data_IF_320766880835
#
_entry.id   IF_320766880835
#
_cell.length_a   1.000
_cell.length_b   1.000
_cell.length_c   1.000
_cell.angle_alpha   90.00
_cell.angle_beta   90.00
_cell.angle_gamma   90.00
#
_symmetry.space_group_name_H-M   'P 1'
#
loop_
_entity.id
_entity.type
_entity.pdbx_description
1 polymer ?
#
# COMPACT_ATOMS: atom_id res chain seq x y z
N UNK A 1 44.43 -14.97 30.13
CA UNK A 1 44.14 -14.27 28.89
C UNK A 1 42.79 -14.84 27.90
N UNK A 2 42.37 -13.96 27.57
CA UNK A 2 41.01 -13.91 26.41
C UNK A 2 41.52 -14.24 25.32
N UNK A 3 40.72 -15.26 24.88
CA UNK A 3 40.29 -15.25 22.72
C UNK A 3 39.42 -15.93 22.59
N UNK A 4 38.50 -14.95 22.40
CA UNK A 4 36.77 -16.09 22.46
C UNK A 4 37.11 -15.62 20.52
N UNK A 5 36.46 -17.12 19.90
CA UNK A 5 35.94 -16.86 18.52
C UNK A 5 34.99 -17.59 18.16
N UNK A 6 33.47 -17.92 18.58
CA UNK A 6 32.39 -17.25 18.32
C UNK A 6 32.25 -17.90 16.46
N UNK A 7 31.87 -18.73 16.57
CA UNK A 7 30.23 -18.68 16.44
C UNK A 7 29.77 -18.81 15.08
N UNK A 8 29.36 -19.75 14.12
CA UNK A 8 28.47 -20.95 13.30
C UNK A 8 27.75 -19.80 12.56
N UNK A 9 27.79 -20.28 10.93
CA UNK A 9 27.22 -19.63 9.78
C UNK A 9 26.22 -19.45 10.02
N UNK A 10 25.28 -18.41 10.17
CA UNK A 10 23.99 -17.51 9.89
C UNK A 10 23.59 -18.03 8.34
N UNK A 11 23.04 -18.73 7.86
CA UNK A 11 21.80 -18.64 6.70
C UNK A 11 20.84 -17.53 6.82
N UNK A 12 20.99 -16.44 5.83
CA UNK A 12 19.99 -15.59 6.02
C UNK A 12 19.06 -15.43 4.82
N UNK A 13 17.75 -16.50 4.61
CA UNK A 13 16.50 -16.90 4.04
C UNK A 13 16.30 -14.89 3.65
N UNK A 14 16.18 -14.68 2.02
CA UNK A 14 15.58 -13.61 2.22
C UNK A 14 14.07 -13.68 2.45
N UNK A 15 13.38 -13.25 3.51
CA UNK A 15 12.26 -13.15 3.30
C UNK A 15 11.36 -12.32 2.73
N UNK A 16 11.73 -12.28 1.27
CA UNK A 16 10.62 -12.08 0.46
C UNK A 16 9.37 -12.42 0.64
N UNK A 17 8.37 -12.04 1.23
CA UNK A 17 6.94 -12.40 1.47
C UNK A 17 6.02 -11.58 1.33
N UNK A 18 6.67 -9.99 1.48
CA UNK A 18 5.29 -9.02 1.39
C UNK A 18 6.23 -7.67 1.30
N UNK A 19 6.80 -7.52 0.05
CA UNK A 19 7.20 -6.31 -0.72
C UNK A 19 5.97 -6.46 -2.11
N UNK A 20 5.36 -6.97 -2.40
CA UNK A 20 4.40 -7.34 -3.80
C UNK A 20 3.59 -5.96 -4.28
N UNK A 21 3.56 -5.05 -3.55
CA UNK A 21 2.55 -3.93 -3.52
C UNK A 21 3.24 -2.36 -3.31
N UNK A 22 3.94 -2.32 -1.90
CA UNK A 22 4.78 -0.94 -1.73
C UNK A 22 6.10 -0.64 -2.66
N UNK A 23 6.42 -1.53 -3.51
CA UNK A 23 7.95 -1.37 -4.64
C UNK A 23 7.45 -1.09 -5.47
N UNK A 24 6.24 -0.20 -6.01
CA UNK A 24 6.26 0.62 -6.96
C UNK A 24 6.70 1.75 -7.38
N UNK A 25 6.80 2.17 -6.24
CA UNK A 25 7.23 3.67 -6.35
C UNK A 25 8.33 4.46 -5.21
N UNK A 26 8.56 3.77 -4.33
CA UNK A 26 9.81 3.72 -3.68
C UNK A 26 10.88 2.40 -3.88
N UNK A 27 12.47 3.04 -3.54
CA UNK A 27 13.34 2.02 -3.41
C UNK A 27 13.26 1.69 -1.95
N UNK A 28 13.97 0.56 -1.73
CA UNK A 28 13.85 0.08 -0.21
C UNK A 28 14.37 0.46 0.55
N UNK A 29 13.84 1.27 1.43
CA UNK A 29 14.28 1.61 2.64
C UNK A 29 15.29 0.76 3.54
N UNK A 30 15.85 0.88 3.69
CA UNK A 30 17.13 0.16 4.51
C UNK A 30 16.44 -0.93 5.41
N UNK A 31 17.05 -2.49 5.52
CA UNK A 31 16.87 -3.48 7.09
C UNK A 31 16.72 -2.47 8.13
N UNK A 32 16.14 -1.79 8.46
CA UNK A 32 15.53 -1.10 9.95
C UNK A 32 15.18 -2.37 10.90
N UNK A 33 15.52 -3.13 11.64
CA UNK A 33 14.57 -4.03 12.05
C UNK A 33 13.98 -3.54 13.41
N UNK A 34 12.56 -3.60 13.15
CA UNK A 34 11.94 -2.82 14.02
C UNK A 34 11.47 -4.27 15.67
N UNK A 35 11.64 -3.63 16.67
CA UNK A 35 11.65 -4.54 17.97
C UNK A 35 10.30 -4.04 18.39
N UNK A 36 9.29 -4.27 17.68
CA UNK A 36 8.20 -4.69 18.14
C UNK A 36 7.35 -5.72 17.70
N UNK A 37 6.60 -6.32 18.76
CA UNK A 37 6.30 -7.70 18.74
C UNK A 37 4.82 -7.79 17.84
N UNK A 38 4.91 -8.78 16.98
CA UNK A 38 3.61 -8.81 15.85
C UNK A 38 2.07 -8.71 16.31
N UNK A 39 2.25 -8.54 17.83
CA UNK A 39 0.89 -9.02 18.49
C UNK A 39 0.40 -7.52 19.18
N UNK A 40 1.31 -6.36 19.38
CA UNK A 40 1.24 -4.84 19.41
C UNK A 40 0.78 -4.56 18.21
N UNK A 41 1.04 -4.71 17.27
CA UNK A 41 0.96 -3.99 15.67
C UNK A 41 -0.64 -4.48 15.31
N UNK A 42 -0.83 -5.98 15.83
CA UNK A 42 -2.10 -6.27 15.72
C UNK A 42 -3.58 -6.00 16.13
N UNK A 43 -3.40 -5.31 16.94
CA UNK A 43 -4.58 -5.11 18.44
C UNK A 43 -4.67 -3.33 17.98
N UNK A 44 -3.74 -2.47 17.16
CA UNK A 44 -3.67 -0.98 16.92
C UNK A 44 -4.12 -1.26 15.50
N UNK A 45 -3.86 -1.38 14.73
CA UNK A 45 -4.29 -2.21 13.57
C UNK A 45 -5.94 -2.18 13.38
N UNK A 46 -6.43 -3.48 14.67
CA UNK A 46 -8.08 -3.09 14.53
C UNK A 46 -8.41 -2.20 15.24
N UNK A 47 -7.90 -1.72 16.20
CA UNK A 47 -8.60 -0.30 16.98
C UNK A 47 -8.67 0.45 16.11
N UNK A 48 -7.90 0.82 14.86
CA UNK A 48 -8.34 1.89 13.68
C UNK A 48 -9.21 1.36 12.99
N UNK A 49 -9.60 0.43 13.01
CA UNK A 49 -10.75 -0.25 11.53
C UNK A 49 -12.27 0.08 11.91
N UNK A 50 -12.50 0.52 13.29
CA UNK A 50 -13.97 1.00 14.30
C UNK A 50 -14.21 2.20 14.18
N UNK A 51 -13.11 2.88 14.30
CA UNK A 51 -13.28 4.13 15.11
C UNK A 51 -13.45 5.37 13.88
N UNK A 52 -13.83 5.23 12.65
CA UNK A 52 -13.90 5.99 11.50
C UNK A 52 -15.34 6.12 10.71
N UNK A 53 -15.52 5.23 10.95
CA UNK A 53 -17.24 4.87 10.37
C UNK A 53 -16.97 4.76 8.74
N UNK A 54 -15.67 4.59 8.73
CA UNK A 54 -15.42 4.43 6.75
C UNK A 54 -15.12 3.33 6.34
N UNK A 55 -15.00 2.21 7.36
CA UNK A 55 -15.14 0.34 6.88
C UNK A 55 -16.18 0.13 6.78
N UNK A 56 -16.65 -1.02 5.82
CA UNK A 56 -17.50 -2.02 5.88
C UNK A 56 -17.85 -2.62 7.40
N UNK A 57 -18.55 -2.53 8.06
CA UNK A 57 -18.61 -3.34 9.49
C UNK A 57 -19.03 -4.37 9.42
N UNK A 58 -17.43 -5.25 9.90
CA UNK A 58 -17.69 -6.62 9.77
C UNK A 58 -17.76 -7.25 10.59
N UNK A 59 -19.23 -7.49 11.65
CA UNK A 59 -20.03 -8.16 12.49
C UNK A 59 -20.86 -8.60 12.35
N UNK A 60 -20.88 -9.93 11.64
CA UNK A 60 -21.98 -10.66 11.21
C UNK A 60 -21.82 -12.04 12.42
N UNK A 61 -22.70 -11.80 13.40
CA UNK A 61 -23.23 -12.23 14.56
C UNK A 61 -24.15 -11.93 15.17
N UNK A 62 -25.56 -12.21 14.95
CA UNK A 62 -26.56 -12.62 15.76
C UNK A 62 -26.61 -11.99 17.16
N UNK A 63 -27.28 -11.00 17.21
CA UNK A 63 -29.22 -11.66 17.87
C UNK A 63 -29.86 -10.12 18.25
N UNK A 64 -31.12 -9.85 17.82
CA UNK A 64 -31.89 -9.51 18.58
C UNK A 64 -32.03 -7.74 18.47
N UNK A 65 -33.18 -7.36 18.08
CA UNK A 65 -34.08 -6.02 18.51
C UNK A 65 -33.39 -5.18 19.12
N UNK A 66 -33.83 -3.75 18.73
CA UNK A 66 -35.34 -3.30 18.08
C UNK A 66 -35.44 -1.33 18.42
N UNK A 67 -35.53 -0.80 17.34
CA UNK A 67 -36.10 0.63 17.98
C UNK A 67 -35.37 1.23 18.05
N UNK A 68 -35.12 2.41 17.63
CA UNK A 68 -34.76 4.16 17.38
C UNK A 68 -35.98 4.65 18.64
N UNK A 69 -35.91 6.10 18.47
CA UNK A 69 -35.44 6.69 19.52
C UNK A 69 -36.49 7.57 20.22
N UNK A 70 -36.29 8.08 21.61
CA UNK A 70 -37.16 9.21 22.41
C UNK A 70 -36.04 9.60 23.31
N UNK A 71 -36.04 11.23 23.81
CA UNK A 71 -35.30 12.24 23.98
C UNK A 71 -35.19 12.44 25.40
N UNK A 72 -34.60 13.23 26.85
CA UNK A 72 -34.67 14.29 27.74
C UNK A 72 -35.63 13.23 28.72
N UNK A 73 -34.89 13.58 30.34
CA UNK A 73 -35.52 15.01 31.04
C UNK A 73 -34.69 14.37 31.97
N UNK A 74 -34.53 15.72 33.31
CA UNK A 74 -33.43 15.88 34.28
C UNK A 74 -34.83 15.14 35.55
N UNK A 75 -33.64 15.06 36.54
CA UNK A 75 -34.36 15.73 37.97
C UNK A 75 -33.04 15.06 39.22
N UNK A 76 -32.13 15.52 39.80
CA UNK A 76 -32.47 15.99 41.54
C UNK A 76 -31.71 14.61 42.12
N UNK A 77 -31.06 15.22 43.39
CA UNK A 77 -30.56 14.59 44.63
C UNK A 77 -30.39 13.30 45.22
N UNK A 78 -28.74 13.67 45.89
CA UNK A 78 -28.75 13.16 46.92
C UNK A 78 -27.82 11.76 47.26
N UNK A 79 -26.96 12.48 48.80
CA UNK A 79 -26.42 11.14 49.33
C UNK A 79 -24.88 11.16 49.16
N UNK A 80 -23.92 11.27 50.23
CA UNK A 80 -22.72 10.87 50.31
C UNK A 80 -22.61 9.84 51.01
N UNK A 81 -21.34 9.37 50.57
CA UNK A 81 -20.38 8.30 51.41
C UNK A 81 -19.90 7.07 50.49
N UNK A 82 -18.12 7.01 50.33
CA UNK A 82 -17.46 6.95 51.04
C UNK A 82 -16.21 6.47 50.30
N UNK A 83 -14.95 7.17 50.06
CA UNK A 83 -13.64 5.86 50.14
C UNK A 83 -14.20 5.11 48.99
N UNK A 84 -13.13 5.28 47.49
CA UNK A 84 -12.25 4.39 46.66
C UNK A 84 -10.88 5.22 45.88
N UNK A 85 -10.20 4.92 45.70
CA UNK A 85 -8.98 5.00 44.53
C UNK A 85 -9.33 5.68 43.38
N UNK A 86 -9.39 7.55 43.70
CA UNK A 86 -9.31 7.99 42.24
C UNK A 86 -7.75 7.70 41.53
N UNK A 87 -7.42 6.78 40.66
CA UNK A 87 -6.06 6.80 39.65
C UNK A 87 -6.96 7.81 38.62
N UNK A 88 -6.70 8.82 38.83
CA UNK A 88 -6.92 9.68 37.48
C UNK A 88 -5.92 9.42 36.47
N UNK A 89 -6.77 8.86 35.33
CA UNK A 89 -6.60 8.00 34.23
C UNK A 89 -7.06 9.48 33.42
N UNK A 90 -6.18 10.63 33.37
CA UNK A 90 -6.65 11.68 32.84
C UNK A 90 -6.36 11.14 31.56
N UNK A 91 -7.44 11.05 30.63
CA UNK A 91 -7.04 10.66 29.13
C UNK A 91 -6.13 11.61 28.55
N UNK A 92 -4.42 10.83 28.27
CA UNK A 92 -3.44 11.43 27.70
C UNK A 92 -3.49 11.49 26.29
N UNK A 93 -3.91 12.87 26.07
CA UNK A 93 -4.20 13.14 24.77
C UNK A 93 -2.69 13.07 23.91
N UNK A 94 -2.05 11.99 24.27
CA UNK A 94 -0.60 11.14 23.71
C UNK A 94 -0.33 9.70 23.21
N UNK A 95 -1.05 9.15 22.23
CA UNK A 95 -0.57 7.92 21.84
C UNK A 95 -0.93 8.29 19.80
N UNK A 96 0.19 9.06 19.76
CA UNK A 96 -0.22 9.39 17.94
C UNK A 96 1.02 7.95 17.70
N UNK A 97 0.02 6.95 16.93
CA UNK A 97 0.78 6.23 16.15
C UNK A 97 1.89 6.38 15.03
N UNK A 98 2.47 6.03 14.30
CA UNK A 98 3.77 6.90 13.59
C UNK A 98 3.53 6.71 12.09
N UNK A 99 1.92 6.59 11.39
CA UNK A 99 1.72 6.45 10.45
C UNK A 99 0.35 7.06 10.26
N UNK A 100 -0.22 8.16 10.94
CA UNK A 100 -1.00 9.44 10.31
C UNK A 100 -0.44 10.41 11.29
N UNK A 101 0.24 11.59 9.81
CA UNK A 101 1.31 12.42 10.19
C UNK A 101 -0.07 13.46 9.93
N UNK A 102 -1.94 13.63 10.18
CA UNK A 102 -2.30 14.55 10.07
C UNK A 102 -2.14 15.60 11.29
N UNK A 103 -2.02 16.76 10.64
CA UNK A 103 -2.25 17.77 11.74
C UNK A 103 -3.70 17.61 12.84
N UNK A 104 -3.83 18.38 13.62
CA UNK A 104 -5.02 18.78 14.20
C UNK A 104 -6.11 19.96 13.69
N UNK A 105 -5.78 20.33 12.57
CA UNK A 105 -6.40 21.28 11.89
C UNK A 105 -6.78 20.44 10.39
N UNK A 106 -6.03 19.41 10.00
CA UNK A 106 -6.37 18.75 9.00
C UNK A 106 -7.78 17.46 9.71
N UNK A 107 -7.15 17.11 11.23
CA UNK A 107 -8.17 16.09 11.63
C UNK A 107 -9.65 16.99 12.01
N UNK A 108 -9.78 18.14 12.13
CA UNK A 108 -11.02 18.82 12.27
C UNK A 108 -11.34 18.87 11.27
N UNK A 109 -11.18 19.76 10.12
CA UNK A 109 -11.38 19.60 9.22
C UNK A 109 -11.90 18.02 8.15
N UNK A 110 -11.37 17.54 8.20
CA UNK A 110 -11.90 15.84 8.23
C UNK A 110 -13.39 15.71 8.64
N UNK A 111 -12.72 16.35 9.97
CA UNK A 111 -14.28 15.79 10.77
C UNK A 111 -15.45 17.09 10.83
N UNK A 112 -15.38 17.63 9.94
CA UNK A 112 -16.56 19.06 9.72
C UNK A 112 -16.95 18.04 8.01
N UNK A 113 -15.66 17.47 7.09
CA UNK A 113 -16.69 17.11 5.90
C UNK A 113 -17.16 16.24 6.00
N UNK A 114 -16.94 14.89 6.90
CA UNK A 114 -18.08 14.09 7.29
C UNK A 114 -19.16 14.07 7.68
N UNK A 115 -19.49 15.52 8.67
CA UNK A 115 -20.70 15.58 9.11
C UNK A 115 -21.31 16.16 7.85
N UNK A 116 -20.66 17.20 7.14
CA UNK A 116 -21.41 17.70 6.06
C UNK A 116 -22.01 16.44 4.52
N UNK A 117 -20.68 15.36 4.74
CA UNK A 117 -21.03 14.31 3.81
C UNK A 117 -22.24 13.44 4.49
N UNK A 118 -22.52 13.52 5.65
CA UNK A 118 -23.93 12.82 6.01
C UNK A 118 -24.95 13.61 6.11
N UNK A 119 -24.85 14.63 6.26
CA UNK A 119 -26.08 15.91 5.95
C UNK A 119 -26.50 16.19 4.37
N UNK A 120 -25.44 15.70 3.72
CA UNK A 120 -25.38 16.15 2.04
C UNK A 120 -26.45 15.11 1.37
N UNK A 121 -27.50 15.85 0.24
CA UNK A 121 -28.37 15.75 -0.72
C UNK A 121 -27.85 14.82 -1.88
N UNK A 122 -28.48 13.70 -2.20
CA UNK A 122 -28.21 12.94 -3.34
C UNK A 122 -27.34 13.88 -4.22
N UNK A 123 -27.46 15.18 -4.74
CA UNK A 123 -26.79 15.75 -5.43
C UNK A 123 -25.61 16.39 -5.19
N UNK A 124 -25.30 16.72 -3.64
CA UNK A 124 -24.15 17.42 -3.12
C UNK A 124 -23.17 16.07 -2.94
N UNK A 125 -23.21 15.18 -2.31
CA UNK A 125 -22.70 14.02 -2.19
C UNK A 125 -22.01 13.71 -2.73
N UNK A 126 -21.92 13.98 -4.15
CA UNK A 126 -20.44 13.09 -4.54
C UNK A 126 -19.50 14.61 -4.44
N UNK A 127 -20.08 15.72 -4.49
CA UNK A 127 -19.16 16.96 -4.17
C UNK A 127 -17.81 16.70 -3.00
N UNK A 128 -18.92 16.34 -1.62
CA UNK A 128 -18.43 16.69 -0.40
C UNK A 128 -17.45 15.13 -0.74
N UNK A 129 -17.08 13.79 -1.14
CA UNK A 129 -17.30 12.96 -1.23
C UNK A 129 -15.76 13.13 -1.90
N UNK A 130 -15.51 14.15 -3.17
CA UNK A 130 -14.48 14.33 -3.54
C UNK A 130 -13.59 15.22 -3.10
N UNK A 131 -14.05 15.67 -2.04
CA UNK A 131 -13.50 16.74 -1.34
C UNK A 131 -12.78 15.74 -0.17
N UNK A 132 -13.58 14.73 0.83
CA UNK A 132 -13.21 13.66 1.82
C UNK A 132 -12.17 13.11 0.90
N UNK A 133 -12.13 12.15 -0.10
CA UNK A 133 -11.07 11.34 -0.65
C UNK A 133 -9.36 12.37 -0.94
N UNK A 134 -9.47 13.77 -1.51
CA UNK A 134 -8.73 14.50 -1.09
C UNK A 134 -7.58 14.77 0.11
N UNK A 135 -8.72 15.07 0.88
CA UNK A 135 -8.41 15.36 2.42
C UNK A 135 -7.65 14.39 2.72
N UNK A 136 -8.37 12.74 2.81
CA UNK A 136 -7.28 11.69 2.86
C UNK A 136 -6.34 11.39 2.51
N UNK A 137 -6.26 11.12 0.93
CA UNK A 137 -5.04 10.98 0.43
C UNK A 137 -4.02 12.42 0.99
N UNK A 138 -4.20 13.22 0.79
CA UNK A 138 -3.47 14.37 1.46
C UNK A 138 -2.52 14.11 2.93
N UNK A 139 -3.07 13.13 3.93
CA UNK A 139 -3.05 12.57 4.93
C UNK A 139 -2.56 11.43 5.26
N UNK A 140 -2.24 10.53 3.92
CA UNK A 140 -1.68 9.57 3.28
C UNK A 140 -2.66 8.25 3.72
N UNK A 141 -4.41 8.45 3.80
CA UNK A 141 -5.11 7.74 4.43
C UNK A 141 -6.17 6.91 2.93
N UNK A 142 -5.08 6.50 2.41
CA UNK A 142 -5.73 6.06 0.65
C UNK A 142 -7.02 5.18 0.77
N UNK A 143 -6.95 4.19 1.76
CA UNK A 143 -8.02 3.22 2.27
C UNK A 143 -9.94 3.98 1.96
N UNK A 144 -9.78 4.90 3.05
CA UNK A 144 -10.73 6.41 3.20
C UNK A 144 -11.01 6.92 1.51
N UNK A 145 -9.84 7.39 1.50
CA UNK A 145 -9.70 7.81 0.07
C UNK A 145 -10.37 7.24 -1.09
N UNK A 146 -10.07 5.50 -1.40
CA UNK A 146 -10.64 5.09 -2.35
C UNK A 146 -12.40 5.02 -2.08
N UNK A 147 -12.40 4.50 -0.80
CA UNK A 147 -14.35 4.24 -0.59
C UNK A 147 -15.10 5.78 -0.96
N UNK A 148 -14.27 7.32 -0.67
CA UNK A 148 -15.15 7.80 -1.18
C UNK A 148 -15.11 8.46 -2.81
N UNK A 149 -13.69 7.68 -3.19
CA UNK A 149 -14.04 7.96 -4.97
C UNK A 149 -14.82 6.70 -5.48
N UNK A 150 -14.62 5.69 -4.42
CA UNK A 150 -15.79 4.73 -5.22
C UNK A 150 -17.43 5.31 -4.72
N UNK A 151 -17.79 6.10 -4.06
CA UNK A 151 -18.77 6.73 -3.62
C UNK A 151 -19.03 8.02 -4.84
N UNK A 152 -18.07 8.41 -5.22
CA UNK A 152 -18.29 9.48 -6.49
C UNK A 152 -18.64 8.59 -7.20
N UNK A 153 -18.26 7.73 -7.75
CA UNK A 153 -18.18 6.46 -9.26
C UNK A 153 -19.29 6.07 -9.17
N UNK A 154 -20.04 5.63 -8.10
CA UNK A 154 -21.19 5.38 -8.16
C UNK A 154 -22.40 5.77 -8.13
N UNK A 155 -22.30 7.23 -7.94
CA UNK A 155 -23.18 8.44 -8.05
C UNK A 155 -23.16 9.07 -9.44
N UNK A 156 -21.75 8.76 -10.17
CA UNK A 156 -21.33 9.26 -11.33
C UNK A 156 -20.40 8.01 -12.17
N UNK A 157 -21.12 7.20 -12.68
CA UNK A 157 -20.36 5.80 -13.02
C UNK A 157 -19.62 6.22 -14.06
N UNK A 158 -18.48 6.56 -14.74
CA UNK A 158 -17.46 6.45 -15.72
C UNK A 158 -16.23 5.47 -15.49
N UNK A 159 -15.63 5.30 -16.65
CA UNK A 159 -14.25 4.46 -16.82
C UNK A 159 -13.17 5.54 -15.61
N UNK A 160 -13.16 6.93 -15.91
CA UNK A 160 -12.26 7.87 -15.04
C UNK A 160 -12.34 8.10 -13.24
N UNK A 161 -13.82 7.78 -13.30
CA UNK A 161 -14.26 7.58 -11.34
C UNK A 161 -13.76 6.73 -11.23
N UNK A 162 -14.46 5.11 -11.85
CA UNK A 162 -14.03 3.70 -11.42
C UNK A 162 -12.40 3.87 -11.55
N UNK A 163 -11.80 4.28 -12.45
CA UNK A 163 -10.26 4.37 -12.08
C UNK A 163 -9.70 4.92 -11.08
N UNK A 164 -9.76 6.15 -10.63
CA UNK A 164 -9.71 7.00 -9.42
C UNK A 164 -10.00 6.49 -8.35
N UNK A 165 -11.01 5.56 -8.13
CA UNK A 165 -11.35 4.83 -7.06
C UNK A 165 -10.01 3.40 -7.02
N UNK A 166 -10.42 2.62 -7.92
CA UNK A 166 -9.13 1.62 -8.05
C UNK A 166 -7.91 1.98 -8.14
N UNK A 167 -7.40 2.72 -8.31
CA UNK A 167 -5.84 3.43 -8.00
C UNK A 167 -5.32 3.72 -6.52
N UNK A 168 -6.44 3.85 -5.63
CA UNK A 168 -6.52 4.46 -4.52
C UNK A 168 -6.92 3.30 -3.30
N UNK A 169 -7.11 2.00 -4.18
CA UNK A 169 -7.84 0.91 -3.28
C UNK A 169 -6.18 0.22 -3.60
N UNK A 170 -5.57 0.47 -4.77
CA UNK A 170 -4.40 -0.19 -5.23
C UNK A 170 -3.38 0.45 -4.27
N UNK A 171 -3.84 1.13 -4.03
CA UNK A 171 -2.38 2.24 -3.15
C UNK A 171 -2.05 1.99 -1.98
N UNK A 172 -3.78 1.90 -1.23
CA UNK A 172 -4.06 1.43 -0.18
C UNK A 172 -3.65 0.05 0.31
N UNK A 173 -3.84 -1.15 -0.52
CA UNK A 173 -3.42 -2.39 -0.95
C UNK A 173 -1.88 -2.40 -0.49
N UNK A 174 -1.36 -1.36 -1.31
CA UNK A 174 0.43 -1.08 -1.48
C UNK A 174 0.88 -1.14 0.44
N UNK A 175 0.34 -0.56 0.82
CA UNK A 175 0.53 -0.34 2.48
C UNK A 175 0.29 -1.11 3.27
N UNK A 176 -0.97 -2.28 2.83
CA UNK A 176 -1.95 -3.60 4.07
C UNK A 176 -0.78 -4.14 4.72
N UNK A 177 -0.76 -4.17 6.16
CA UNK A 177 0.24 -5.01 6.79
C UNK A 177 -0.48 -6.53 7.44
N UNK A 178 -2.00 -6.55 7.13
CA UNK A 178 -2.39 -7.46 7.00
C UNK A 178 -3.15 -8.27 5.84
N UNK A 179 -3.02 -9.66 5.79
CA UNK A 179 -3.43 -10.85 4.95
C UNK A 179 -4.71 -10.40 4.80
N UNK A 180 -5.65 -10.44 5.98
CA UNK A 180 -7.18 -9.80 5.58
C UNK A 180 -6.72 -8.44 4.81
N UNK A 181 -6.50 -7.29 5.40
CA UNK A 181 -6.35 -5.81 4.45
C UNK A 181 -6.29 -6.18 3.11
N UNK A 182 -4.91 -6.87 2.88
CA UNK A 182 -4.17 -7.14 1.43
C UNK A 182 -6.01 -7.68 0.67
N UNK A 183 -6.25 -9.01 1.36
CA UNK A 183 -7.48 -9.55 0.60
C UNK A 183 -8.25 -8.38 -0.03
N UNK A 184 -8.93 -7.96 1.10
CA UNK A 184 -9.80 -6.84 0.75
C UNK A 184 -9.70 -5.96 0.37
N UNK A 185 -8.44 -4.92 0.32
CA UNK A 185 -8.23 -3.95 -0.54
C UNK A 185 -7.64 -4.86 -1.79
N UNK A 186 -7.04 -5.02 -1.83
CA UNK A 186 -6.78 -5.94 -3.47
C UNK A 186 -7.95 -6.73 -3.91
N UNK A 187 -8.78 -7.10 -3.57
CA UNK A 187 -10.06 -7.32 -3.40
C UNK A 187 -10.82 -6.13 -4.13
N UNK A 188 -11.09 -5.20 -3.92
CA UNK A 188 -11.77 -3.75 -4.36
C UNK A 188 -10.96 -3.09 -5.60
N UNK A 189 -10.04 -2.98 -5.39
CA UNK A 189 -8.86 -2.91 -6.69
C UNK A 189 -9.06 -3.62 -7.77
N UNK A 190 -9.37 -5.18 -7.93
CA UNK A 190 -9.70 -5.99 -9.08
C UNK A 190 -10.96 -5.65 -9.31
N UNK A 191 -11.69 -5.40 -8.28
CA UNK A 191 -13.54 -5.29 -8.38
C UNK A 191 -13.54 -3.91 -9.65
N UNK A 192 -12.85 -2.79 -9.33
CA UNK A 192 -13.02 -1.63 -9.83
C UNK A 192 -11.96 -1.25 -11.09
N UNK A 193 -10.71 -2.14 -11.63
CA UNK A 193 -9.99 -1.95 -12.87
C UNK A 193 -11.01 -2.53 -13.88
N UNK A 194 -11.73 -3.99 -13.19
CA UNK A 194 -12.38 -4.53 -13.60
C UNK A 194 -13.56 -4.08 -14.76
N UNK A 195 -14.18 -2.86 -14.20
CA UNK A 195 -15.12 -2.12 -14.21
C UNK A 195 -14.49 -0.87 -15.72
N UNK A 196 -13.33 -0.65 -14.86
CA UNK A 196 -12.61 0.35 -16.07
C UNK A 196 -12.31 -0.20 -17.58
N UNK A 197 -11.69 -1.91 -16.99
CA UNK A 197 -11.22 -2.64 -18.98
C UNK A 197 -12.73 -3.05 -19.20
N UNK A 198 -14.13 -2.64 -18.53
CA UNK A 198 -15.35 -2.90 -19.04
C UNK A 198 -16.17 -2.02 -19.93
N UNK A 199 -15.43 -0.32 -19.55
CA UNK A 199 -15.41 0.69 -20.84
C UNK A 199 -14.75 0.92 -21.83
N UNK A 200 -13.41 0.64 -20.79
CA UNK A 200 -12.00 1.03 -21.94
C UNK A 200 -11.11 -0.79 -21.81
N UNK A 201 -11.58 -1.34 -22.72
CA UNK A 201 -10.77 -2.27 -22.65
C UNK A 201 -9.13 -2.65 -23.56
N UNK A 202 -8.87 -1.78 -24.27
CA UNK A 202 -7.67 -0.99 -23.95
C UNK A 202 -6.49 -0.42 -23.14
N UNK A 203 -7.27 0.18 -21.81
CA UNK A 203 -6.72 0.72 -20.81
C UNK A 203 -5.29 -0.23 -20.29
N UNK A 204 -4.12 0.10 -20.95
CA UNK A 204 -3.07 -1.25 -20.28
C UNK A 204 -2.85 -0.57 -18.90
N UNK A 205 -2.40 0.55 -18.38
CA UNK A 205 -2.31 0.86 -16.87
C UNK A 205 -3.24 0.25 -15.86
N UNK A 206 -4.44 0.01 -16.64
CA UNK A 206 -5.27 -0.52 -15.63
C UNK A 206 -5.38 -1.88 -15.85
N UNK A 207 -4.92 -2.52 -16.59
CA UNK A 207 -4.69 -3.94 -17.21
C UNK A 207 -3.80 -4.42 -16.37
N UNK A 208 -2.60 -3.56 -15.90
CA UNK A 208 -1.20 -3.56 -15.18
C UNK A 208 -1.34 -3.96 -13.79
N UNK A 209 -2.17 -2.63 -13.31
CA UNK A 209 -2.66 -2.85 -12.27
C UNK A 209 -3.48 -3.51 -11.60
N UNK A 210 -4.79 -3.94 -12.26
CA UNK A 210 -5.23 -5.79 -12.01
C UNK A 210 -4.57 -6.82 -12.24
N UNK A 211 -2.88 -6.87 -13.15
CA UNK A 211 -2.69 -8.10 -12.86
C UNK A 211 -1.74 -8.03 -11.40
N UNK A 212 -1.50 -7.06 -11.25
CA UNK A 212 -0.82 -6.69 -10.10
C UNK A 212 -1.62 -6.65 -8.78
N UNK A 213 -2.52 -6.43 -8.71
CA UNK A 213 -3.45 -6.93 -7.92
C UNK A 213 -4.24 -8.65 -7.44
N UNK A 214 -4.06 -9.07 -8.82
CA UNK A 214 -4.27 -10.44 -9.08
C UNK A 214 -2.99 -11.17 -8.63
N UNK A 215 -1.37 -10.36 -8.10
CA UNK A 215 -0.28 -11.22 -7.87
C UNK A 215 -0.37 -11.49 -6.64
N UNK A 216 -1.42 -10.81 -5.52
CA UNK A 216 -1.50 -11.01 -4.21
C UNK A 216 -2.76 -12.02 -3.63
N UNK A 217 -3.58 -11.93 -4.68
CA UNK A 217 -4.99 -13.20 -4.61
C UNK A 217 -4.41 -14.07 -4.84
N UNK A 218 -5.30 -15.28 -4.36
CA UNK A 218 -5.37 -16.88 -4.78
C UNK A 218 -5.05 -17.42 -6.30
N UNK A 219 -5.09 -16.21 -7.09
CA UNK A 219 -4.69 -16.45 -8.56
C UNK A 219 -3.90 -15.85 -9.19
N UNK A 220 -2.57 -15.98 -8.75
CA UNK A 220 -1.34 -15.30 -9.61
C UNK A 220 -1.20 -15.78 -10.62
N UNK A 221 -1.65 -16.52 -11.52
CA UNK A 221 -1.44 -17.02 -12.78
C UNK A 221 -2.32 -15.69 -13.70
N UNK A 222 -3.15 -15.75 -13.34
CA UNK A 222 -4.10 -14.37 -13.56
C UNK A 222 -3.28 -13.30 -13.96
N UNK A 223 -2.74 -12.53 -13.20
CA UNK A 223 -2.05 -11.66 -12.64
C UNK A 223 -0.68 -11.71 -13.54
N UNK A 224 0.12 -13.25 -13.84
CA UNK A 224 1.09 -12.83 -14.98
C UNK A 224 0.19 -12.63 -16.85
N UNK A 225 -0.44 -13.45 -16.77
CA UNK A 225 -1.56 -13.31 -17.94
C UNK A 225 -1.73 -11.99 -18.29
N UNK A 226 -2.46 -10.89 -17.52
CA UNK A 226 -2.80 -9.78 -17.76
C UNK A 226 -1.51 -9.15 -17.76
N UNK A 227 -0.19 -9.25 -17.49
CA UNK A 227 1.10 -8.44 -17.96
C UNK A 227 1.76 -8.87 -18.77
N UNK A 228 1.66 -10.39 -19.37
CA UNK A 228 1.57 -10.63 -20.99
C UNK A 228 1.10 -10.05 -21.81
N UNK A 229 -0.01 -9.74 -22.09
CA UNK A 229 -1.10 -9.53 -22.75
C UNK A 229 -0.88 -7.88 -22.98
N UNK A 230 -0.57 -7.39 -21.42
CA UNK A 230 -0.06 -5.35 -22.26
C UNK A 230 1.42 -5.67 -22.71
N UNK A 231 1.99 -6.46 -22.72
CA UNK A 231 3.96 -6.64 -23.15
C UNK A 231 2.92 -7.33 -25.01
N UNK A 232 2.30 -7.67 -25.02
CA UNK A 232 1.80 -7.96 -26.54
C UNK A 232 1.42 -7.10 -27.06
N UNK A 233 0.20 -6.20 -26.61
CA UNK A 233 -0.13 -4.77 -27.43
C UNK A 233 0.78 -3.92 -27.27
N UNK A 234 1.36 -3.36 -25.93
CA UNK A 234 2.96 -2.46 -26.13
C UNK A 234 4.09 -3.30 -25.53
N UNK A 235 4.72 -4.19 -26.42
CA UNK A 235 6.51 -4.06 -25.77
C UNK A 235 7.22 -3.06 -25.19
N UNK A 236 7.02 -2.09 -25.39
CA UNK A 236 7.79 -0.87 -24.56
C UNK A 236 6.68 -0.53 -23.22
N UNK A 237 5.88 -0.81 -22.70
CA UNK A 237 5.33 -0.67 -21.60
C UNK A 237 6.12 -0.98 -20.68
N UNK A 238 6.37 0.46 -20.13
CA UNK A 238 7.64 0.09 -18.70
C UNK A 238 7.40 -0.33 -17.65
N UNK A 239 6.25 -0.20 -17.15
CA UNK A 239 5.24 -1.00 -16.02
C UNK A 239 5.17 -2.35 -15.73
N UNK A 240 4.77 -2.54 -17.08
CA UNK A 240 4.42 -4.40 -17.38
C UNK A 240 6.39 -4.66 -17.72
N UNK A 241 7.00 -3.77 -18.22
CA UNK A 241 8.44 -4.86 -18.17
C UNK A 241 9.14 -4.58 -16.70
N UNK A 242 8.85 -3.82 -15.85
CA UNK A 242 9.59 -3.58 -14.83
C UNK A 242 8.60 -4.89 -13.93
N UNK A 243 7.59 -4.74 -14.06
CA UNK A 243 6.54 -5.72 -12.97
C UNK A 243 6.97 -7.12 -13.17
N UNK A 244 7.05 -7.58 -14.50
CA UNK A 244 7.46 -9.17 -15.24
C UNK A 244 8.81 -9.25 -14.90
N UNK A 245 9.85 -8.47 -14.55
CA UNK A 245 11.26 -8.38 -14.44
C UNK A 245 11.14 -8.51 -12.99
N UNK A 246 10.35 -7.85 -11.88
CA UNK A 246 10.19 -8.44 -10.45
C UNK A 246 9.80 -10.07 -10.40
N UNK A 247 9.12 -10.21 -10.82
CA UNK A 247 8.07 -11.16 -11.17
C UNK A 247 9.40 -12.49 -11.27
N UNK A 248 9.96 -12.22 -12.30
CA UNK A 248 11.14 -13.27 -12.65
C UNK A 248 12.05 -13.20 -11.90
N UNK A 249 12.73 -12.10 -10.76
CA UNK A 249 13.42 -12.25 -10.03
C UNK A 249 12.73 -12.89 -8.57
N UNK A 250 11.75 -13.02 -8.07
CA UNK A 250 11.23 -13.78 -7.28
C UNK A 250 10.94 -14.77 -7.46
N UNK A 251 10.41 -15.43 -8.58
CA UNK A 251 10.36 -16.93 -8.97
C UNK A 251 12.29 -17.65 -9.77
N UNK A 252 13.21 -16.89 -8.96
CA UNK A 252 14.96 -17.23 -9.27
C UNK A 252 14.86 -17.16 -10.77
N UNK A 253 13.95 -16.69 -11.84
CA UNK A 253 14.61 -16.85 -13.25
C UNK A 253 14.77 -15.46 -13.51
N UNK A 254 16.59 -15.50 -13.51
CA UNK A 254 16.98 -14.35 -13.54
C UNK A 254 17.73 -14.17 -14.75
N UNK A 255 17.55 -15.16 -15.62
CA UNK A 255 17.94 -14.61 -17.22
C UNK A 255 17.13 -13.68 -17.39
N UNK A 256 15.89 -14.23 -17.18
CA UNK A 256 14.57 -13.82 -17.85
C UNK A 256 14.25 -12.63 -16.86
N UNK A 257 14.91 -12.08 -16.16
CA UNK A 257 14.60 -10.90 -15.35
C UNK A 257 15.63 -10.11 -15.59
N UNK A 258 17.05 -10.13 -16.33
CA UNK A 258 17.88 -9.60 -17.23
C UNK A 258 16.99 -9.02 -18.52
N UNK A 259 16.94 -10.18 -19.65
CA UNK A 259 15.84 -9.49 -20.40
C UNK A 259 15.03 -8.34 -20.21
N UNK A 260 13.61 -8.59 -18.98
CA UNK A 260 12.94 -7.39 -19.14
C UNK A 260 13.85 -6.40 -18.44
N UNK A 261 14.71 -6.78 -17.84
CA UNK A 261 15.11 -5.06 -17.47
C UNK A 261 16.47 -4.59 -18.70
N UNK A 262 16.81 -5.23 -19.21
CA UNK A 262 17.11 -4.52 -20.58
C UNK A 262 16.61 -3.99 -21.37
N UNK A 263 15.54 -4.78 -21.53
CA UNK A 263 14.58 -4.08 -22.19
C UNK A 263 13.75 -2.77 -21.97
N UNK A 264 13.42 -2.59 -20.58
CA UNK A 264 13.21 -1.42 -19.46
C UNK A 264 14.13 -0.22 -19.75
N UNK A 265 15.40 -0.69 -19.67
CA UNK A 265 16.79 0.38 -20.01
C UNK A 265 16.81 0.97 -21.27
N UNK A 266 16.35 -0.09 -22.74
CA UNK A 266 16.43 0.32 -23.72
C UNK A 266 15.21 1.02 -24.06
N UNK A 267 14.03 1.19 -23.47
CA UNK A 267 12.84 2.09 -23.64
C UNK A 267 12.94 3.35 -22.76
N UNK A 268 13.23 3.39 -21.86
CA UNK A 268 13.68 4.04 -20.92
C UNK A 268 15.16 3.94 -19.93
N UNK A 269 16.26 4.70 -20.37
CA UNK A 269 17.72 4.63 -19.93
C UNK A 269 17.77 5.33 -18.49
N UNK A 270 16.90 6.53 -18.56
CA UNK A 270 16.34 7.22 -17.02
C UNK A 270 15.90 6.40 -15.85
N UNK A 271 15.12 5.39 -16.23
CA UNK A 271 14.98 4.55 -15.12
C UNK A 271 15.53 4.08 -14.08
N UNK A 272 15.39 4.89 -13.01
CA UNK A 272 16.56 4.62 -12.00
C UNK A 272 16.63 2.90 -11.18
N UNK A 273 15.10 2.56 -10.88
CA UNK A 273 14.84 0.91 -10.54
C UNK A 273 15.09 0.17 -11.39
N UNK A 274 14.85 0.21 -12.90
CA UNK A 274 15.42 -0.27 -13.97
C UNK A 274 16.82 -0.99 -14.28
N UNK A 275 17.52 0.26 -14.08
CA UNK A 275 19.03 0.43 -13.58
C UNK A 275 19.41 -0.56 -12.90
N UNK A 276 18.69 -0.12 -11.47
CA UNK A 276 19.07 -1.02 -10.47
C UNK A 276 18.88 -2.51 -10.45
N UNK A 277 17.66 -2.91 -10.61
CA UNK A 277 17.64 -4.49 -10.26
C UNK A 277 18.20 -4.73 -12.05
N UNK A 278 18.73 -4.18 -13.19
CA UNK A 278 19.39 -4.69 -13.97
C UNK A 278 20.99 -5.10 -13.31
N UNK A 279 21.77 -4.55 -12.68
CA UNK A 279 22.99 -4.82 -11.83
C UNK A 279 22.16 -5.68 -10.80
N UNK A 280 21.46 -5.41 -10.43
CA UNK A 280 21.14 -6.87 -8.84
C UNK A 280 20.97 -8.02 -10.32
N UNK A 281 20.21 -8.22 -11.22
CA UNK A 281 20.11 -9.69 -12.11
C UNK A 281 21.13 -10.29 -12.85
N UNK A 282 22.02 -8.84 -13.14
CA UNK A 282 23.37 -9.41 -13.63
C UNK A 282 24.59 -10.17 -13.10
N UNK A 283 24.13 -9.49 -12.04
CA UNK A 283 25.16 -9.95 -10.53
C UNK A 283 25.08 -11.20 -10.30
N UNK A 284 24.01 -11.78 -10.00
CA UNK A 284 23.44 -12.87 -10.00
C UNK A 284 23.25 -13.83 -10.79
N UNK A 285 23.52 -13.61 -12.43
CA UNK A 285 23.87 -14.32 -13.55
C UNK A 285 25.31 -14.20 -13.57
N UNK A 286 25.96 -13.88 -13.07
CA UNK A 286 27.79 -13.56 -12.84
C UNK A 286 28.32 -12.95 -13.94
N UNK A 287 26.88 -11.88 -14.79
CA UNK A 287 27.95 -10.70 -15.47
C UNK A 287 28.35 -9.30 -14.98
N UNK A 288 29.20 -9.77 -13.92
CA UNK A 288 29.58 -8.62 -12.82
C UNK A 288 30.27 -7.17 -13.72
N UNK A 289 30.70 -7.34 -14.71
CA UNK A 289 30.77 -5.94 -15.75
C UNK A 289 30.09 -5.30 -15.75
N UNK A 290 29.00 -5.73 -16.63
CA UNK A 290 28.06 -5.42 -16.92
C UNK A 290 27.15 -4.87 -15.60
N UNK A 291 26.95 -6.03 -14.76
CA UNK A 291 26.22 -5.24 -13.45
C UNK A 291 26.71 -4.47 -12.68
N UNK A 292 27.59 -4.00 -12.55
CA UNK A 292 28.64 -2.87 -12.23
C UNK A 292 28.03 -1.48 -13.31
N UNK A 293 28.08 -1.72 -14.08
CA UNK A 293 27.59 -0.37 -14.89
C UNK A 293 26.53 -0.08 -14.64
N UNK A 294 25.32 -1.05 -14.67
CA UNK A 294 24.00 -0.68 -14.45
C UNK A 294 23.86 -0.03 -13.32
N UNK A 295 24.70 -0.38 -12.15
CA UNK A 295 24.90 0.02 -10.93
C UNK A 295 25.07 1.43 -11.07
N UNK A 296 26.19 1.85 -11.59
CA UNK A 296 26.85 3.39 -11.50
C UNK A 296 25.79 4.12 -12.45
N UNK A 297 25.37 3.81 -13.47
CA UNK A 297 23.78 4.08 -13.83
C UNK A 297 22.55 5.08 -13.56
N UNK A 298 22.16 3.67 -12.28
CA UNK A 298 21.06 3.86 -11.50
C UNK A 298 21.93 4.61 -10.06
N UNK A 299 22.94 4.73 -9.69
CA UNK A 299 23.71 5.72 -8.98
C UNK A 299 23.89 7.55 -9.47
N UNK A 300 23.81 7.27 -11.27
CA UNK A 300 23.98 8.49 -11.74
C UNK A 300 22.62 9.25 -11.80
N UNK A 301 21.70 8.72 -11.66
CA UNK A 301 20.63 9.09 -11.86
C UNK A 301 19.83 9.32 -11.26
N UNK A 302 20.00 9.31 -9.92
CA UNK A 302 19.12 9.55 -8.49
C UNK A 302 20.07 10.79 -7.63
N UNK A 303 19.75 11.40 -6.65
CA UNK A 303 20.89 12.12 -5.48
C UNK A 303 19.96 11.39 -4.27
N UNK A 304 19.51 10.33 -4.39
CA UNK A 304 19.42 9.75 -2.89
C UNK A 304 20.11 9.24 -2.33
N UNK A 305 20.43 9.60 -1.58
CA UNK A 305 21.85 9.24 -0.42
C UNK A 305 21.54 7.63 -0.28
N UNK A 306 20.53 7.12 -0.01
CA UNK A 306 20.19 5.59 0.26
C UNK A 306 20.56 4.34 -1.22
N UNK A 307 19.84 4.98 -1.96
CA UNK A 307 20.43 4.71 -3.37
C UNK A 307 21.87 4.36 -3.48
N UNK A 308 22.54 5.47 -3.13
CA UNK A 308 24.03 6.05 -3.03
C UNK A 308 24.86 4.68 -2.62
N UNK A 309 24.62 4.75 -1.45
CA UNK A 309 25.33 3.50 -0.41
C UNK A 309 24.81 1.96 -0.58
N UNK A 310 23.66 1.74 -0.99
CA UNK A 310 22.52 0.28 -1.64
C UNK A 310 23.79 -0.08 -2.84
N UNK A 311 24.02 1.08 -3.61
CA UNK A 311 25.06 0.35 -5.19
C UNK A 311 26.43 0.57 -4.51
N UNK A 312 27.24 0.99 -3.97
CA UNK A 312 27.79 1.03 -3.28
C UNK A 312 28.82 -0.39 -2.55
N UNK A 313 27.39 -0.75 -1.89
CA UNK A 313 27.14 -2.18 -1.02
C UNK A 313 27.53 -3.44 -2.44
N UNK A 314 26.26 -3.50 -3.15
CA UNK A 314 26.67 -4.16 -4.06
C UNK A 314 27.59 -4.52 -5.21
N UNK A 315 28.46 -3.49 -5.31
CA UNK A 315 29.18 -2.76 -6.20
C UNK A 315 30.50 -3.70 -5.63
N UNK A 316 30.27 -3.59 -4.25
CA UNK A 316 31.82 -3.87 -3.30
C UNK A 316 31.64 -5.90 -3.50
N UNK A 317 30.27 -6.47 -3.48
CA UNK A 317 30.69 -7.84 -3.51
C UNK A 317 30.58 -8.28 -5.05
N UNK A 318 30.76 -7.72 -5.99
CA UNK A 318 31.57 -8.16 -7.13
C UNK A 318 32.77 -8.69 -7.38
N UNK A 319 33.52 -8.24 -6.08
CA UNK A 319 35.05 -8.56 -6.06
C UNK A 319 35.26 -10.04 -6.41
#
# INVERSE_FOLDING_TARGET
MATTRSASHQLVVLAAALVLVGGLFALPKGIVKPKESRSELSKDAAATANRDGGGPNTNGSKTEASSGPVPATATDNGGAHSDDDGHNHSASADAAAPHTTATAAQRQEISRLLKEYQAATPATKAAVATTLARRYNGVERFDSAGYYLEQVALAKPSAANWQQAADAYFQAFSFAASDERVKLLGGKARELYAKVLKEQPGNLDAKTNLGMAYMASENPVQGISLLREVLEADPRNEKALYNMGILAVQSNQYDKAVQRFKDLVKVNPKNVNGQFYLGVTLARTGAKEEAKQAFLAAKGLSNDPALAASVDEEIAKLK
#
